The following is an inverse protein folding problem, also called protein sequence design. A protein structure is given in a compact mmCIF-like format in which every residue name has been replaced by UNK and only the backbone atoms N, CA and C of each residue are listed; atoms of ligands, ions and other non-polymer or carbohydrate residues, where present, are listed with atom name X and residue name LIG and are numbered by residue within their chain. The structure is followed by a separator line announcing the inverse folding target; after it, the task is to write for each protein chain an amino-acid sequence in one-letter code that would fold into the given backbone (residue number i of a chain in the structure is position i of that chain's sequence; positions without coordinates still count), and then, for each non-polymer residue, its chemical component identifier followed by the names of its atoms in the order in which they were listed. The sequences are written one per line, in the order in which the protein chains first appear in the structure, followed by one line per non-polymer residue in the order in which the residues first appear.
data_IF_673829550727
#
_entry.id   IF_673829550727
#
_cell.length_a   1.000
_cell.length_b   1.000
_cell.length_c   1.000
_cell.angle_alpha   90.00
_cell.angle_beta   90.00
_cell.angle_gamma   90.00
#
_symmetry.space_group_name_H-M   'P 1'
#
loop_
_entity.id
_entity.type
_entity.pdbx_description
1 polymer ?
#
# COMPACT_ATOMS: atom_id res chain seq x y z
N UNK A 1 -47.76 -124.82 -9.61
CA UNK A 1 -47.08 -125.74 -10.79
C UNK A 1 -48.50 -125.24 -12.01
N UNK A 2 -48.07 -124.45 -13.40
CA UNK A 2 -48.83 -123.92 -14.31
C UNK A 2 -48.97 -125.28 -15.12
N UNK A 3 -50.26 -125.86 -14.83
CA UNK A 3 -51.20 -127.17 -16.17
C UNK A 3 -50.86 -126.51 -17.58
N UNK A 4 -50.86 -126.50 -18.43
CA UNK A 4 -51.05 -126.36 -19.88
C UNK A 4 -52.37 -126.60 -19.62
N UNK A 5 -53.07 -127.28 -19.42
CA UNK A 5 -54.47 -127.93 -19.89
C UNK A 5 -55.58 -126.36 -19.44
N UNK A 6 -55.52 -125.76 -18.14
CA UNK A 6 -55.98 -124.78 -17.22
C UNK A 6 -55.66 -123.51 -18.16
N UNK A 7 -54.57 -123.50 -18.80
CA UNK A 7 -54.42 -122.23 -19.72
C UNK A 7 -55.37 -122.08 -20.98
N UNK A 8 -55.11 -123.00 -21.44
CA UNK A 8 -56.15 -123.25 -22.68
C UNK A 8 -57.72 -123.01 -22.64
N UNK A 9 -58.40 -123.91 -21.28
CA UNK A 9 -59.68 -123.64 -21.05
C UNK A 9 -60.04 -122.38 -20.72
N UNK A 10 -59.20 -121.39 -20.12
CA UNK A 10 -59.07 -120.38 -20.18
C UNK A 10 -59.36 -118.97 -21.43
N UNK A 11 -58.49 -119.00 -22.48
CA UNK A 11 -57.96 -119.12 -23.86
C UNK A 11 -59.54 -119.55 -24.57
N UNK A 12 -59.75 -120.66 -24.67
CA UNK A 12 -60.98 -120.56 -25.26
C UNK A 12 -62.43 -120.57 -24.31
N UNK A 13 -62.69 -119.14 -23.96
CA UNK A 13 -63.66 -119.17 -23.01
C UNK A 13 -64.15 -119.88 -22.21
N UNK A 14 -63.86 -120.95 -21.84
CA UNK A 14 -64.68 -122.10 -20.72
C UNK A 14 -64.61 -121.89 -19.51
N UNK A 15 -63.11 -120.95 -19.10
CA UNK A 15 -63.22 -120.86 -17.72
C UNK A 15 -63.06 -119.33 -17.65
N UNK A 16 -63.56 -118.68 -16.84
CA UNK A 16 -63.36 -116.97 -16.14
C UNK A 16 -62.27 -117.31 -15.11
N UNK A 17 -60.70 -116.64 -15.94
CA UNK A 17 -59.52 -116.06 -14.55
C UNK A 17 -58.88 -114.84 -14.92
N UNK A 18 -59.12 -114.12 -13.76
CA UNK A 18 -57.92 -113.02 -13.64
C UNK A 18 -56.54 -113.21 -13.15
N UNK A 19 -56.31 -112.45 -14.13
CA UNK A 19 -54.43 -112.11 -13.94
C UNK A 19 -54.22 -111.38 -13.02
N UNK A 20 -53.37 -111.46 -12.20
CA UNK A 20 -52.67 -110.87 -10.94
C UNK A 20 -51.74 -109.99 -11.51
N UNK A 21 -51.45 -108.43 -11.23
CA UNK A 21 -50.20 -108.07 -11.67
C UNK A 21 -48.81 -108.58 -11.56
N UNK A 22 -48.54 -109.71 -11.30
CA UNK A 22 -47.43 -110.37 -10.76
C UNK A 22 -47.35 -111.64 -12.31
N UNK A 23 -48.39 -111.31 -12.69
CA UNK A 23 -48.42 -112.50 -14.30
C UNK A 23 -49.17 -113.82 -13.86
N UNK A 24 -49.79 -114.45 -12.39
CA UNK A 24 -49.77 -115.40 -12.09
C UNK A 24 -51.71 -115.02 -12.45
N UNK A 25 -52.21 -116.66 -12.83
CA UNK A 25 -53.17 -116.47 -13.22
C UNK A 25 -54.34 -117.30 -12.30
N UNK A 26 -55.26 -116.71 -10.98
CA UNK A 26 -56.16 -117.16 -10.69
C UNK A 26 -57.90 -117.43 -11.27
N UNK A 27 -58.02 -118.84 -11.28
CA UNK A 27 -58.90 -119.18 -11.80
C UNK A 27 -60.45 -118.93 -11.03
N UNK A 28 -61.32 -118.73 -10.96
CA UNK A 28 -63.02 -118.54 -10.39
C UNK A 28 -63.41 -119.56 -9.57
N UNK A 29 -63.42 -119.79 -8.53
CA UNK A 29 -63.57 -121.06 -8.19
C UNK A 29 -65.33 -121.50 -8.35
N UNK A 30 -66.03 -120.43 -8.80
CA UNK A 30 -67.29 -120.39 -9.36
C UNK A 30 -67.67 -120.92 -10.62
N UNK A 31 -66.13 -120.73 -11.47
CA UNK A 31 -66.21 -121.40 -13.08
C UNK A 31 -65.59 -122.28 -12.82
N UNK A 32 -64.99 -123.43 -12.07
CA UNK A 32 -64.79 -124.33 -12.03
C UNK A 32 -66.11 -125.65 -12.15
N UNK A 33 -67.06 -125.44 -10.94
CA UNK A 33 -68.76 -125.74 -10.80
C UNK A 33 -69.16 -125.08 -11.83
N UNK A 34 -69.33 -124.33 -12.28
CA UNK A 34 -69.59 -124.69 -13.51
C UNK A 34 -69.49 -125.07 -15.07
N UNK A 35 -68.31 -125.62 -14.76
CA UNK A 35 -68.14 -126.38 -15.45
C UNK A 35 -67.71 -128.22 -15.25
N UNK A 36 -67.55 -128.54 -13.77
CA UNK A 36 -68.22 -129.64 -13.59
C UNK A 36 -69.47 -130.63 -14.25
N UNK A 37 -70.69 -129.27 -13.69
CA UNK A 37 -71.51 -129.73 -13.93
C UNK A 37 -71.84 -129.59 -15.46
N UNK A 38 -71.89 -130.52 -16.28
CA UNK A 38 -72.83 -130.77 -17.79
C UNK A 38 -73.99 -130.21 -17.48
N UNK A 39 -74.54 -129.37 -18.83
CA UNK A 39 -76.17 -129.81 -18.87
C UNK A 39 -77.06 -129.45 -18.43
N UNK A 40 -77.99 -128.40 -18.59
CA UNK A 40 -79.27 -129.00 -18.99
C UNK A 40 -80.65 -127.43 -18.92
N UNK A 41 -81.54 -127.50 -19.95
CA UNK A 41 -81.93 -126.69 -20.91
C UNK A 41 -83.03 -126.54 -20.03
N UNK A 42 -83.83 -125.34 -20.22
CA UNK A 42 -85.29 -125.25 -20.51
C UNK A 42 -85.78 -123.74 -20.19
N UNK A 43 -86.70 -123.01 -21.59
CA UNK A 43 -87.81 -123.24 -22.02
C UNK A 43 -89.17 -122.98 -20.73
N UNK A 44 -89.77 -121.76 -20.66
CA UNK A 44 -91.02 -121.84 -21.30
C UNK A 44 -91.55 -120.56 -21.46
N UNK A 45 -92.07 -119.76 -22.67
CA UNK A 45 -92.94 -119.00 -23.13
C UNK A 45 -94.35 -118.28 -21.99
N UNK A 46 -94.71 -117.14 -21.67
CA UNK A 46 -95.96 -116.75 -22.37
C UNK A 46 -96.80 -116.74 -21.34
N UNK A 47 -97.20 -115.80 -20.43
CA UNK A 47 -98.12 -114.93 -20.57
C UNK A 47 -98.79 -113.14 -20.67
N UNK A 48 -99.51 -112.40 -21.21
CA UNK A 48 -99.45 -111.23 -21.68
C UNK A 48 -99.99 -110.01 -20.78
N UNK A 49 -98.67 -109.21 -19.76
CA UNK A 49 -99.34 -107.74 -19.47
C UNK A 49 -97.85 -107.05 -19.53
N UNK A 50 -97.60 -107.43 -20.15
CA UNK A 50 -95.85 -106.49 -20.59
C UNK A 50 -95.41 -105.52 -21.31
N UNK A 51 -96.81 -104.98 -21.94
CA UNK A 51 -96.59 -104.09 -22.79
C UNK A 51 -96.93 -102.51 -22.59
N UNK A 52 -96.69 -102.77 -21.32
CA UNK A 52 -96.64 -101.20 -20.61
C UNK A 52 -95.19 -100.47 -19.87
N UNK A 53 -94.46 -101.49 -19.96
CA UNK A 53 -93.19 -101.27 -19.21
C UNK A 53 -92.53 -100.55 -20.25
N UNK A 54 -92.48 -100.99 -21.60
CA UNK A 54 -91.14 -100.78 -22.46
C UNK A 54 -91.17 -99.54 -22.89
N UNK A 55 -92.19 -98.43 -23.28
CA UNK A 55 -92.64 -97.17 -23.71
C UNK A 55 -91.11 -96.24 -22.51
N UNK A 56 -91.21 -96.44 -21.52
CA UNK A 56 -90.95 -95.93 -20.30
C UNK A 56 -89.22 -95.95 -20.11
N UNK A 57 -88.97 -97.06 -20.39
CA UNK A 57 -87.45 -97.32 -20.63
C UNK A 57 -86.93 -96.01 -21.82
N UNK A 58 -86.95 -96.46 -22.73
CA UNK A 58 -86.76 -95.02 -24.04
C UNK A 58 -86.82 -94.12 -23.74
N UNK A 59 -87.97 -93.76 -23.19
CA UNK A 59 -88.10 -92.27 -22.71
C UNK A 59 -87.26 -91.33 -21.70
N UNK A 60 -86.93 -92.48 -20.58
CA UNK A 60 -86.27 -92.55 -20.03
C UNK A 60 -84.75 -92.08 -20.06
N UNK A 61 -84.35 -93.23 -21.28
CA UNK A 61 -82.95 -93.09 -22.09
C UNK A 61 -82.90 -91.75 -22.78
N UNK A 62 -83.43 -91.26 -23.35
CA UNK A 62 -83.85 -90.06 -24.12
C UNK A 62 -83.74 -89.08 -23.25
N UNK A 63 -84.78 -88.81 -22.00
CA UNK A 63 -84.25 -87.63 -21.29
C UNK A 63 -83.23 -87.55 -20.68
N UNK A 64 -82.34 -88.83 -20.44
CA UNK A 64 -81.00 -88.81 -19.51
C UNK A 64 -79.67 -88.55 -20.38
N UNK A 65 -79.93 -88.93 -21.74
CA UNK A 65 -79.03 -88.32 -22.55
C UNK A 65 -79.23 -86.64 -23.02
N UNK A 66 -80.76 -85.84 -23.30
CA UNK A 66 -81.42 -84.91 -23.32
C UNK A 66 -80.67 -84.16 -21.82
N UNK A 67 -80.40 -84.56 -20.67
CA UNK A 67 -80.12 -84.06 -19.72
C UNK A 67 -78.71 -83.94 -19.52
N UNK A 68 -77.65 -84.90 -19.93
CA UNK A 68 -76.29 -85.09 -20.58
C UNK A 68 -75.91 -84.01 -21.35
N UNK A 69 -76.80 -83.85 -22.52
CA UNK A 69 -76.30 -82.53 -23.34
C UNK A 69 -76.92 -81.11 -22.87
N UNK A 70 -77.92 -80.84 -21.87
CA UNK A 70 -78.68 -79.48 -21.45
C UNK A 70 -77.45 -79.51 -20.43
N UNK A 71 -76.70 -80.18 -19.87
CA UNK A 71 -75.57 -80.29 -18.78
C UNK A 71 -74.61 -80.13 -19.37
N UNK A 72 -73.88 -81.02 -20.38
CA UNK A 72 -72.77 -80.09 -21.17
C UNK A 72 -73.09 -78.77 -21.27
N UNK A 73 -74.29 -78.35 -22.79
CA UNK A 73 -74.28 -76.66 -22.93
C UNK A 73 -74.13 -75.88 -21.89
N UNK A 74 -74.83 -76.55 -20.61
CA UNK A 74 -74.67 -75.50 -19.72
C UNK A 74 -73.20 -75.46 -18.77
N UNK A 75 -72.61 -76.24 -18.68
CA UNK A 75 -70.92 -75.79 -18.79
C UNK A 75 -69.89 -75.34 -19.68
N UNK A 76 -70.43 -75.40 -21.14
CA UNK A 76 -69.94 -74.51 -22.00
C UNK A 76 -70.32 -73.24 -21.85
N UNK A 77 -71.66 -72.74 -22.01
CA UNK A 77 -71.93 -71.51 -21.40
C UNK A 77 -71.27 -71.19 -20.00
N UNK A 78 -71.09 -71.69 -19.23
CA UNK A 78 -70.48 -71.55 -17.93
C UNK A 78 -69.09 -70.90 -17.78
N UNK A 79 -68.49 -71.80 -18.83
CA UNK A 79 -67.07 -71.73 -19.17
C UNK A 79 -67.30 -70.55 -20.54
N UNK A 80 -67.68 -70.00 -20.80
CA UNK A 80 -67.79 -69.32 -21.93
C UNK A 80 -67.70 -67.89 -21.21
N UNK A 81 -68.95 -67.92 -19.99
CA UNK A 81 -69.11 -66.40 -19.31
C UNK A 81 -67.69 -66.36 -18.59
N UNK A 82 -67.23 -67.52 -17.86
CA UNK A 82 -65.67 -67.21 -17.31
C UNK A 82 -64.93 -66.59 -18.25
N UNK A 83 -64.57 -67.26 -19.16
CA UNK A 83 -63.77 -66.98 -19.99
C UNK A 83 -63.89 -65.16 -20.23
N UNK A 84 -65.19 -64.83 -20.61
CA UNK A 84 -65.64 -63.30 -20.75
C UNK A 84 -65.80 -62.17 -19.85
N UNK A 85 -65.89 -62.75 -18.24
CA UNK A 85 -65.45 -62.20 -17.20
C UNK A 85 -63.99 -61.95 -16.75
N UNK A 86 -63.23 -63.14 -17.11
CA UNK A 86 -61.62 -63.15 -17.02
C UNK A 86 -61.22 -62.04 -18.54
N UNK A 87 -61.40 -62.06 -19.61
CA UNK A 87 -61.05 -61.23 -20.57
C UNK A 87 -61.44 -59.79 -19.88
N UNK A 88 -63.25 -59.76 -19.68
CA UNK A 88 -63.01 -58.02 -19.28
C UNK A 88 -62.30 -57.79 -17.89
N UNK A 89 -61.82 -58.54 -16.75
CA UNK A 89 -60.72 -58.46 -15.77
C UNK A 89 -59.73 -57.81 -16.39
N UNK A 90 -59.11 -58.66 -17.28
CA UNK A 90 -57.75 -58.64 -17.84
C UNK A 90 -57.49 -57.39 -18.55
N UNK A 91 -58.88 -56.98 -19.01
CA UNK A 91 -59.34 -55.83 -19.90
C UNK A 91 -59.18 -54.45 -19.30
N UNK A 92 -60.14 -54.69 -18.52
CA UNK A 92 -60.30 -53.81 -17.04
C UNK A 92 -58.71 -53.54 -16.18
N UNK A 93 -58.13 -54.23 -15.98
CA UNK A 93 -57.00 -54.33 -15.33
C UNK A 93 -55.87 -53.56 -16.01
N UNK A 94 -55.39 -53.81 -17.47
CA UNK A 94 -54.85 -53.21 -18.45
C UNK A 94 -55.42 -52.05 -18.31
N UNK A 95 -56.18 -51.37 -18.55
CA UNK A 95 -57.21 -50.14 -18.82
C UNK A 95 -56.65 -49.45 -17.35
N UNK A 96 -56.55 -50.04 -16.13
CA UNK A 96 -56.03 -49.60 -14.67
C UNK A 96 -55.24 -49.30 -14.85
N UNK A 97 -53.77 -49.96 -15.02
CA UNK A 97 -52.56 -50.09 -15.48
C UNK A 97 -52.02 -48.68 -16.56
N UNK A 98 -53.02 -49.01 -17.65
CA UNK A 98 -52.68 -47.59 -18.47
C UNK A 98 -52.68 -46.64 -17.63
N UNK A 99 -54.14 -46.33 -16.84
CA UNK A 99 -54.09 -45.06 -16.45
C UNK A 99 -53.26 -45.12 -15.28
N UNK A 100 -52.67 -45.50 -14.61
CA UNK A 100 -51.89 -44.99 -13.71
C UNK A 100 -50.48 -45.00 -13.84
N UNK A 101 -49.88 -45.75 -15.49
CA UNK A 101 -49.06 -45.29 -16.00
C UNK A 101 -48.99 -44.01 -16.59
N UNK A 102 -50.30 -43.49 -17.18
CA UNK A 102 -50.29 -41.96 -17.72
C UNK A 102 -50.01 -40.72 -16.28
N UNK A 103 -51.14 -41.62 -15.52
CA UNK A 103 -51.01 -40.46 -14.31
C UNK A 103 -49.96 -40.61 -13.60
N UNK A 104 -48.69 -41.18 -13.53
CA UNK A 104 -47.48 -41.48 -13.07
C UNK A 104 -46.58 -40.68 -14.08
N UNK A 105 -46.74 -40.80 -15.79
CA UNK A 105 -46.18 -39.66 -16.51
C UNK A 105 -46.54 -38.08 -16.27
N UNK A 106 -47.93 -38.07 -15.90
CA UNK A 106 -48.28 -36.70 -15.89
C UNK A 106 -47.81 -35.87 -14.41
N UNK A 107 -47.23 -36.77 -13.28
CA UNK A 107 -46.50 -36.67 -12.16
C UNK A 107 -45.17 -36.16 -12.37
N UNK A 108 -44.40 -36.75 -13.47
CA UNK A 108 -43.15 -36.37 -13.61
C UNK A 108 -42.81 -35.37 -14.42
N UNK A 109 -43.69 -35.21 -15.47
CA UNK A 109 -43.82 -33.96 -15.76
C UNK A 109 -43.65 -33.06 -15.43
N UNK A 110 -45.19 -32.77 -14.22
CA UNK A 110 -45.14 -31.72 -13.46
C UNK A 110 -43.65 -31.41 -12.49
N UNK A 111 -43.69 -32.70 -11.88
CA UNK A 111 -41.88 -32.73 -11.09
C UNK A 111 -40.93 -31.75 -11.63
N UNK A 112 -40.25 -32.21 -13.07
CA UNK A 112 -39.63 -32.07 -13.71
C UNK A 112 -40.03 -30.30 -14.02
N UNK A 113 -41.02 -30.35 -14.67
CA UNK A 113 -41.75 -28.39 -15.11
C UNK A 113 -41.22 -27.67 -13.22
N UNK A 114 -41.60 -27.85 -12.52
CA UNK A 114 -41.52 -27.56 -10.89
C UNK A 114 -39.99 -27.45 -10.55
N UNK A 115 -39.00 -28.75 -10.83
CA UNK A 115 -37.73 -28.46 -10.91
C UNK A 115 -36.84 -27.38 -11.68
N UNK A 116 -37.58 -27.49 -13.29
CA UNK A 116 -37.13 -26.33 -13.58
C UNK A 116 -36.77 -25.23 -13.49
N UNK A 117 -38.14 -24.39 -13.23
CA UNK A 117 -38.98 -23.14 -12.20
C UNK A 117 -37.87 -22.95 -11.06
N UNK A 118 -37.51 -24.23 -10.28
CA UNK A 118 -36.61 -23.87 -9.18
C UNK A 118 -35.30 -23.30 -9.52
N UNK A 119 -34.89 -23.90 -10.49
CA UNK A 119 -33.46 -23.86 -10.88
C UNK A 119 -33.73 -22.46 -11.76
N UNK A 120 -34.21 -22.38 -13.01
CA UNK A 120 -34.64 -20.36 -13.22
C UNK A 120 -34.41 -20.19 -12.02
N UNK A 121 -35.56 -19.89 -10.96
CA UNK A 121 -35.32 -19.17 -10.38
C UNK A 121 -33.91 -18.98 -9.23
N UNK A 122 -33.39 -19.38 -9.22
CA UNK A 122 -32.20 -19.57 -8.58
C UNK A 122 -31.22 -19.29 -9.38
N UNK A 123 -30.68 -19.16 -11.17
CA UNK A 123 -30.02 -18.85 -11.63
C UNK A 123 -30.45 -16.93 -12.05
N UNK A 124 -31.80 -16.30 -11.80
CA UNK A 124 -32.26 -15.03 -11.99
C UNK A 124 -31.82 -14.55 -10.61
N UNK A 125 -31.94 -15.11 -9.26
CA UNK A 125 -31.30 -14.59 -8.27
C UNK A 125 -30.21 -14.57 -8.38
N UNK A 126 -29.08 -15.59 -8.74
CA UNK A 126 -27.58 -15.56 -8.96
C UNK A 126 -27.24 -14.12 -9.65
N UNK A 127 -28.10 -14.32 -11.27
CA UNK A 127 -28.07 -12.63 -12.38
C UNK A 127 -28.07 -11.62 -11.09
N UNK A 128 -29.29 -11.56 -10.61
CA UNK A 128 -29.39 -10.35 -9.63
C UNK A 128 -28.58 -10.04 -8.54
N UNK A 129 -28.02 -10.87 -7.91
CA UNK A 129 -26.97 -10.88 -7.16
C UNK A 129 -25.57 -10.85 -7.58
N UNK A 130 -25.37 -10.83 -8.67
CA UNK A 130 -23.98 -10.65 -9.60
C UNK A 130 -23.98 -9.37 -10.35
N UNK A 131 -25.02 -8.91 -10.80
CA UNK A 131 -25.31 -7.66 -10.98
C UNK A 131 -25.55 -6.44 -9.69
N UNK A 132 -25.70 -6.60 -8.79
CA UNK A 132 -26.17 -6.06 -7.50
C UNK A 132 -24.30 -6.15 -7.14
N UNK A 133 -23.38 -7.17 -7.28
CA UNK A 133 -22.10 -6.80 -6.37
C UNK A 133 -21.53 -6.33 -7.20
N UNK A 134 -21.68 -5.89 -8.75
CA UNK A 134 -20.96 -5.98 -10.07
C UNK A 134 -20.96 -4.29 -9.92
N UNK A 135 -22.73 -3.87 -9.59
CA UNK A 135 -22.66 -2.53 -9.82
C UNK A 135 -22.54 -1.71 -8.56
N UNK A 136 -22.24 -2.11 -7.27
CA UNK A 136 -21.43 -1.66 -6.13
C UNK A 136 -20.13 -1.85 -5.65
N UNK A 137 -19.53 -2.85 -6.39
CA UNK A 137 -18.04 -2.60 -6.45
C UNK A 137 -17.71 -1.89 -7.29
N UNK A 138 -18.45 -1.18 -8.88
CA UNK A 138 -17.64 0.03 -9.67
C UNK A 138 -18.02 1.24 -8.74
N UNK A 139 -19.46 1.37 -8.19
CA UNK A 139 -19.83 2.69 -7.20
C UNK A 139 -18.86 2.72 -6.38
N UNK A 140 -18.07 1.66 -5.52
CA UNK A 140 -17.20 1.83 -4.66
C UNK A 140 -15.66 2.07 -5.46
N UNK A 141 -15.47 1.59 -6.80
CA UNK A 141 -14.11 2.11 -7.15
C UNK A 141 -14.26 3.27 -8.04
N UNK A 142 -15.58 4.33 -8.23
CA UNK A 142 -15.54 5.19 -8.41
C UNK A 142 -15.64 6.72 -7.49
N UNK A 143 -15.64 6.09 -5.86
CA UNK A 143 -15.63 6.87 -4.94
C UNK A 143 -14.53 6.64 -4.68
N UNK A 144 -13.17 5.47 -4.83
CA UNK A 144 -11.97 5.30 -4.13
C UNK A 144 -11.19 6.37 -5.19
N UNK A 145 -11.43 6.47 -6.48
CA UNK A 145 -10.98 7.44 -8.00
C UNK A 145 -11.50 9.05 -6.97
N UNK A 146 -12.19 9.03 -6.66
CA UNK A 146 -12.94 10.50 -6.49
C UNK A 146 -11.32 11.11 -5.65
N UNK A 147 -12.05 12.24 -5.96
CA UNK A 147 -10.35 13.67 -4.96
C UNK A 147 -9.95 13.39 -3.38
N UNK A 148 -11.29 12.87 -2.74
CA UNK A 148 -11.28 12.56 -1.23
C UNK A 148 -10.20 11.18 -1.14
N UNK A 149 -10.12 10.41 -1.72
CA UNK A 149 -9.13 9.09 -1.62
C UNK A 149 -7.84 9.02 -2.92
N UNK A 150 -8.61 9.75 -3.77
CA UNK A 150 -6.90 9.84 -4.85
C UNK A 150 -5.37 9.94 -4.15
N UNK A 151 -5.66 10.07 -3.06
CA UNK A 151 -4.07 10.14 -2.11
C UNK A 151 -3.84 9.16 -1.66
N UNK A 152 -4.56 7.61 -1.50
CA UNK A 152 -4.26 6.38 -1.47
C UNK A 152 -3.22 5.77 -2.50
N UNK A 153 -2.54 4.58 -1.64
CA UNK A 153 -1.64 4.26 -2.60
C UNK A 153 -2.30 3.28 -3.30
N UNK A 154 -1.71 2.31 -4.42
CA UNK A 154 -2.08 1.33 -5.10
C UNK A 154 -2.79 0.18 -4.23
N UNK A 155 -1.31 -0.03 -3.18
CA UNK A 155 -1.39 -1.33 -2.52
C UNK A 155 -2.49 -0.90 -1.09
N UNK A 156 -2.68 0.08 -1.20
CA UNK A 156 -3.88 0.69 0.13
C UNK A 156 -5.52 0.50 -0.24
N UNK A 157 -5.41 1.38 -2.06
CA UNK A 157 -6.81 0.64 -2.42
C UNK A 157 -6.64 -0.44 -2.78
N UNK A 158 -6.02 -1.20 -3.04
CA UNK A 158 -6.11 -2.80 -3.10
C UNK A 158 -6.89 -3.13 -1.91
N UNK A 159 -6.23 -3.10 -0.83
CA UNK A 159 -6.88 -3.45 0.65
C UNK A 159 -8.40 -2.95 0.72
N UNK A 160 -8.29 -1.59 0.63
CA UNK A 160 -9.68 -1.39 0.49
C UNK A 160 -10.77 -2.18 -0.22
N UNK A 161 -10.20 -2.15 -1.77
CA UNK A 161 -11.26 -3.03 -2.31
C UNK A 161 -11.67 -4.36 -2.00
N UNK A 162 -10.31 -5.29 -1.75
CA UNK A 162 -10.70 -6.53 -1.17
C UNK A 162 -11.62 -6.65 -0.19
N UNK A 163 -11.62 -6.13 0.81
CA UNK A 163 -12.22 -5.47 2.01
C UNK A 163 -13.90 -5.29 1.65
N UNK A 164 -13.97 -3.96 0.81
CA UNK A 164 -15.12 -3.85 0.26
C UNK A 164 -15.91 -5.07 -0.67
N UNK A 165 -15.42 -5.79 -1.25
CA UNK A 165 -15.68 -6.76 -1.92
C UNK A 165 -16.48 -8.06 -1.08
N UNK A 166 -15.32 -8.44 0.23
CA UNK A 166 -16.04 -9.78 1.19
C UNK A 166 -17.18 -8.73 1.94
N UNK A 167 -17.24 -7.31 2.15
CA UNK A 167 -19.05 -6.93 2.93
C UNK A 167 -19.75 -6.59 1.81
N UNK A 168 -19.83 -6.19 0.69
CA UNK A 168 -20.49 -6.43 -0.58
C UNK A 168 -21.32 -8.14 -0.93
N UNK A 169 -19.93 -8.66 -0.77
CA UNK A 169 -20.82 -10.37 -1.18
C UNK A 169 -21.33 -10.88 0.29
N UNK A 170 -21.34 -10.25 1.32
CA UNK A 170 -22.81 -9.96 2.76
C UNK A 170 -23.98 -9.72 2.31
N UNK A 171 -24.19 -8.67 1.56
CA UNK A 171 -25.36 -7.95 1.24
C UNK A 171 -26.18 -8.42 0.19
N UNK A 172 -27.65 -8.19 0.15
CA UNK A 172 -28.16 -8.23 -0.89
C UNK A 172 -29.33 -7.05 -1.33
N UNK A 173 -30.07 -7.42 -2.66
CA UNK A 173 -31.38 -6.45 -2.24
C UNK A 173 -31.43 -5.61 -1.55
N UNK A 174 -31.62 -5.97 -0.72
CA UNK A 174 -33.04 -5.19 0.46
C UNK A 174 -32.03 -3.94 1.07
N UNK A 175 -30.20 -4.17 0.63
CA UNK A 175 -29.53 -2.95 1.50
C UNK A 175 -29.39 -2.05 0.43
N UNK A 176 -29.92 -1.81 -0.95
CA UNK A 176 -29.79 -1.38 -2.31
C UNK A 176 -30.01 0.30 -2.10
N UNK A 177 -30.53 0.59 -1.06
CA UNK A 177 -30.76 1.69 -1.15
C UNK A 177 -29.79 2.26 0.28
N UNK A 178 -29.08 1.54 1.06
CA UNK A 178 -28.29 1.88 1.96
C UNK A 178 -27.06 2.08 1.25
N UNK A 179 -26.70 1.17 0.82
CA UNK A 179 -25.28 0.66 0.50
C UNK A 179 -24.17 2.03 -0.25
N UNK A 180 -24.94 3.16 -0.56
CA UNK A 180 -24.05 4.39 -0.92
C UNK A 180 -23.66 4.89 0.75
N UNK A 181 -24.48 4.74 1.73
CA UNK A 181 -23.55 5.57 3.28
C UNK A 181 -23.22 4.33 3.50
N UNK A 182 -23.11 3.14 3.31
CA UNK A 182 -22.59 2.11 4.04
C UNK A 182 -20.92 1.92 3.64
N UNK A 183 -20.84 1.98 2.22
CA UNK A 183 -19.41 1.67 1.68
C UNK A 183 -18.99 3.29 1.55
N UNK A 184 -19.40 4.51 1.97
CA UNK A 184 -18.98 5.79 2.30
C UNK A 184 -18.61 5.57 3.65
N UNK A 185 -19.14 5.06 4.73
CA UNK A 185 -18.82 4.62 6.16
C UNK A 185 -17.70 3.72 6.01
N UNK A 186 -17.54 2.70 5.28
CA UNK A 186 -16.65 1.61 5.22
C UNK A 186 -15.32 2.15 4.96
N UNK A 187 -15.46 2.80 3.63
CA UNK A 187 -14.35 3.36 3.11
C UNK A 187 -13.20 4.17 3.88
N UNK A 188 -14.21 5.33 4.87
CA UNK A 188 -13.80 6.27 5.66
C UNK A 188 -13.19 5.62 7.10
N UNK A 189 -14.07 4.70 7.51
CA UNK A 189 -13.21 3.53 8.54
C UNK A 189 -11.67 3.21 7.97
N UNK A 190 -11.95 2.81 7.19
CA UNK A 190 -11.02 2.01 6.48
C UNK A 190 -9.49 2.55 6.11
N UNK A 191 -9.66 4.02 6.09
CA UNK A 191 -8.90 5.02 5.29
C UNK A 191 -8.11 6.00 5.99
N UNK A 192 -9.22 5.88 7.71
CA UNK A 192 -8.86 6.69 8.76
C UNK A 192 -7.26 6.75 9.17
N UNK A 193 -6.91 5.01 9.55
CA UNK A 193 -5.55 5.15 9.86
C UNK A 193 -4.34 6.15 9.32
N UNK A 194 -5.04 5.90 7.72
CA UNK A 194 -3.76 6.50 7.31
C UNK A 194 -3.68 7.52 6.81
N UNK A 195 -5.19 8.13 7.27
CA UNK A 195 -5.35 9.91 6.97
C UNK A 195 -4.55 10.79 7.93
N UNK A 196 -4.73 9.62 9.33
CA UNK A 196 -4.26 10.43 10.64
C UNK A 196 -2.85 10.19 10.45
N UNK A 197 -2.07 9.28 10.13
CA UNK A 197 -0.71 9.16 9.79
C UNK A 197 0.07 10.28 8.78
N UNK A 198 -1.16 10.62 7.60
CA UNK A 198 -0.84 11.26 6.61
C UNK A 198 -0.99 13.27 7.36
N UNK A 199 -1.75 13.09 8.07
CA UNK A 199 -2.56 14.65 8.45
C UNK A 199 -1.07 14.80 9.89
N UNK A 200 -0.66 13.95 10.26
CA UNK A 200 0.05 13.83 12.02
C UNK A 200 1.54 14.03 10.94
N UNK A 201 2.09 13.93 9.66
CA UNK A 201 2.92 13.75 9.35
C UNK A 201 3.38 15.51 8.36
N UNK A 202 2.20 15.55 8.08
CA UNK A 202 1.79 17.11 7.04
C UNK A 202 2.29 17.99 8.70
N UNK A 203 1.15 17.57 9.81
CA UNK A 203 1.38 18.83 10.69
C UNK A 203 3.07 18.82 11.11
N UNK A 204 3.99 17.73 11.49
CA UNK A 204 4.85 17.86 11.91
C UNK A 204 6.16 18.11 10.56
N UNK A 205 5.78 18.20 9.53
CA UNK A 205 6.64 18.84 8.47
C UNK A 205 6.37 20.36 8.42
N UNK A 206 5.02 20.70 8.44
CA UNK A 206 4.66 22.50 8.86
C UNK A 206 5.36 22.65 10.31
N UNK A 207 5.05 22.21 11.42
CA UNK A 207 5.70 22.35 12.19
C UNK A 207 7.54 22.92 12.19
N UNK A 208 8.15 22.01 11.82
CA UNK A 208 9.35 21.87 11.32
C UNK A 208 9.91 23.23 10.42
N UNK A 209 9.24 23.16 9.33
CA UNK A 209 9.06 24.92 8.29
C UNK A 209 8.79 26.10 8.74
N UNK A 210 7.90 26.11 10.01
CA UNK A 210 7.49 27.06 10.69
C UNK A 210 8.37 27.34 11.76
N UNK A 211 9.77 26.50 12.78
CA UNK A 211 10.67 26.51 13.59
C UNK A 211 11.76 27.06 12.43
N UNK A 212 11.83 26.42 11.35
CA UNK A 212 12.93 26.77 10.99
C UNK A 212 12.92 27.94 9.94
N UNK A 213 11.83 28.68 10.05
CA UNK A 213 11.34 30.40 9.47
C UNK A 213 11.40 31.15 10.61
N UNK A 214 11.87 30.77 12.06
CA UNK A 214 11.95 31.69 13.19
C UNK A 214 13.67 32.10 13.16
N UNK A 215 14.26 31.11 12.50
CA UNK A 215 15.66 31.36 12.16
C UNK A 215 16.13 32.92 12.00
N UNK A 216 17.60 33.72 12.66
CA UNK A 216 17.79 34.71 12.37
C UNK A 216 17.87 34.69 10.42
N UNK A 217 17.67 36.20 10.37
CA UNK A 217 18.06 36.83 8.62
C UNK A 217 19.75 35.98 8.11
N UNK A 218 20.23 36.37 9.24
CA UNK A 218 22.10 35.35 9.27
C UNK A 218 21.76 34.39 9.03
N UNK A 219 20.98 33.53 8.93
CA UNK A 219 21.23 31.92 8.82
C UNK A 219 21.52 31.28 7.53
N UNK A 220 22.37 31.03 7.20
CA UNK A 220 23.20 30.45 6.08
C UNK A 220 22.05 29.16 5.50
N UNK A 221 22.17 28.97 3.78
CA UNK A 221 21.30 27.60 3.49
C UNK A 221 21.48 26.46 4.26
N UNK A 222 22.90 26.25 4.60
CA UNK A 222 23.30 25.29 5.38
C UNK A 222 22.78 24.99 6.92
N UNK A 223 22.61 26.23 7.60
CA UNK A 223 21.92 26.13 8.67
C UNK A 223 20.75 26.06 8.80
N UNK A 224 19.95 26.28 7.61
CA UNK A 224 18.46 25.89 7.75
C UNK A 224 18.30 24.61 6.80
N UNK A 225 19.13 23.62 6.08
CA UNK A 225 18.84 22.65 5.86
C UNK A 225 18.93 21.65 7.01
N UNK A 226 19.97 22.10 7.77
CA UNK A 226 20.57 21.24 9.03
C UNK A 226 19.60 21.40 10.00
N UNK A 227 19.16 22.87 10.27
CA UNK A 227 17.86 22.53 11.29
C UNK A 227 16.84 21.89 10.99
N UNK A 228 16.07 21.62 9.22
CA UNK A 228 14.98 20.99 8.82
C UNK A 228 15.41 19.93 9.39
N UNK A 229 16.77 18.93 9.10
CA UNK A 229 16.78 17.82 9.11
C UNK A 229 17.18 17.14 11.10
N UNK A 230 17.27 18.28 12.12
CA UNK A 230 17.84 17.94 13.26
C UNK A 230 15.93 18.41 13.44
N UNK A 231 15.22 19.26 13.25
CA UNK A 231 13.84 19.24 14.03
C UNK A 231 12.79 18.03 13.07
N UNK A 232 13.02 17.51 12.36
CA UNK A 232 12.48 16.58 11.30
C UNK A 232 12.61 15.38 12.23
N UNK A 233 14.08 14.75 12.63
CA UNK A 233 14.40 13.61 13.69
C UNK A 233 13.74 13.77 14.67
N UNK A 234 14.00 15.01 15.47
CA UNK A 234 13.04 14.59 17.10
C UNK A 234 11.82 14.58 16.72
N UNK A 235 11.44 15.40 15.98
CA UNK A 235 9.97 14.65 15.51
C UNK A 235 9.55 13.62 15.25
N UNK A 236 9.97 12.98 13.97
CA UNK A 236 10.02 11.75 13.85
C UNK A 236 10.38 10.28 15.16
N UNK A 237 11.26 11.42 16.16
CA UNK A 237 11.29 10.58 17.08
C UNK A 237 10.35 10.96 18.65
N UNK A 238 9.82 11.32 18.51
CA UNK A 238 8.30 11.71 18.96
C UNK A 238 7.26 10.66 18.96
N UNK A 239 6.92 9.92 20.25
CA UNK A 239 5.48 8.81 20.10
C UNK A 239 4.20 10.03 19.77
N UNK A 240 3.49 8.59 19.05
CA UNK A 240 2.14 9.00 18.45
C UNK A 240 1.50 9.67 19.52
N UNK A 241 1.30 10.17 21.03
CA UNK A 241 0.66 10.90 21.78
C UNK A 241 1.22 11.76 22.30
N UNK A 242 2.15 12.58 21.46
CA UNK A 242 2.70 14.07 21.67
C UNK A 242 1.89 14.86 21.71
N UNK A 243 1.23 16.01 22.82
CA UNK A 243 0.60 17.38 22.31
C UNK A 243 1.15 18.30 21.40
N UNK A 244 0.38 19.07 20.37
CA UNK A 244 0.96 20.01 19.87
C UNK A 244 2.30 20.76 20.42
N UNK A 245 1.79 21.37 21.82
CA UNK A 245 2.53 21.99 22.33
C UNK A 245 3.79 21.37 22.90
N UNK A 246 4.25 20.06 22.97
CA UNK A 246 5.30 19.28 23.84
C UNK A 246 6.07 19.12 22.16
N UNK A 247 5.26 19.03 20.81
CA UNK A 247 5.94 18.79 19.80
C UNK A 247 6.78 20.35 19.33
N UNK A 248 5.83 20.75 19.79
CA UNK A 248 6.83 22.54 19.42
C UNK A 248 7.66 22.51 20.60
N UNK A 249 7.66 22.65 21.81
CA UNK A 249 8.86 22.07 22.84
C UNK A 249 10.02 21.50 22.43
N UNK A 250 9.71 19.93 21.90
CA UNK A 250 10.94 19.70 21.16
C UNK A 250 11.66 19.88 19.84
N UNK A 251 10.97 20.50 19.25
CA UNK A 251 11.76 21.37 17.99
C UNK A 251 12.24 22.62 18.04
N UNK A 252 11.95 23.26 19.37
CA UNK A 252 12.70 24.29 19.98
C UNK A 252 13.66 24.03 20.61
N UNK A 253 13.51 22.78 21.28
CA UNK A 253 14.84 22.23 21.64
C UNK A 253 15.91 21.67 20.79
N UNK A 254 15.38 20.99 19.92
CA UNK A 254 16.03 20.25 18.70
C UNK A 254 17.27 21.82 17.37
N UNK A 255 16.52 22.87 17.81
CA UNK A 255 16.80 23.95 16.64
C UNK A 255 18.16 24.79 17.94
N UNK A 256 17.72 24.57 19.10
CA UNK A 256 18.63 25.52 20.29
C UNK A 256 20.18 25.41 20.11
N UNK A 257 20.83 24.42 19.66
CA UNK A 257 21.86 24.80 19.31
C UNK A 257 22.72 25.65 17.86
N UNK A 258 21.57 25.16 16.80
CA UNK A 258 22.03 25.92 15.41
C UNK A 258 21.37 27.39 15.83
N UNK A 259 20.71 28.06 16.34
CA UNK A 259 20.31 28.89 17.02
C UNK A 259 21.36 29.78 17.78
N UNK A 260 21.97 29.45 18.29
CA UNK A 260 22.96 29.54 19.50
C UNK A 260 24.39 30.18 18.65
N UNK A 261 24.48 29.03 17.48
CA UNK A 261 25.75 29.22 16.24
C UNK A 261 25.84 30.80 16.15
N UNK A 262 24.27 30.43 14.82
CA UNK A 262 23.86 31.55 14.48
C UNK A 262 24.32 32.92 15.18
N UNK A 263 23.36 33.13 16.17
CA UNK A 263 23.61 34.12 17.30
C UNK A 263 25.01 34.46 17.59
N UNK A 264 25.88 33.52 17.84
CA UNK A 264 27.13 33.87 17.92
C UNK A 264 28.27 34.81 17.10
N UNK A 265 27.46 33.88 15.74
CA UNK A 265 28.68 34.57 14.14
C UNK A 265 28.09 35.67 13.92
N UNK A 266 26.21 36.13 14.16
CA UNK A 266 25.96 37.43 14.27
C UNK A 266 26.86 38.86 15.19
N UNK A 267 26.76 37.57 16.62
CA UNK A 267 27.70 38.75 17.48
C UNK A 267 29.21 38.64 17.07
N UNK A 268 29.74 38.15 16.51
CA UNK A 268 31.17 38.24 15.96
C UNK A 268 31.40 39.60 15.42
N UNK A 269 30.55 39.40 14.12
CA UNK A 269 30.42 40.27 12.95
C UNK A 269 29.93 41.54 13.54
N UNK A 270 28.61 41.51 14.29
CA UNK A 270 28.05 43.31 14.80
C UNK A 270 29.36 43.77 15.39
N UNK A 271 30.06 43.18 16.54
CA UNK A 271 31.16 43.63 17.24
C UNK A 271 32.22 43.86 16.85
N UNK A 272 32.97 42.90 15.38
CA UNK A 272 33.60 43.16 14.69
C UNK A 272 32.95 44.83 13.82
N UNK A 273 32.18 44.61 13.40
CA UNK A 273 31.78 45.88 12.24
C UNK A 273 31.90 47.41 13.39
N UNK A 274 31.15 47.16 14.36
CA UNK A 274 31.54 48.01 15.37
C UNK A 274 33.15 48.95 15.70
N UNK A 275 33.74 47.36 15.84
CA UNK A 275 34.98 48.14 15.80
C UNK A 275 35.88 48.92 15.11
N UNK A 276 35.66 48.14 13.55
CA UNK A 276 36.80 48.87 12.47
C UNK A 276 36.63 51.10 12.62
N UNK A 277 35.34 51.09 12.43
CA UNK A 277 35.09 53.11 13.28
C UNK A 277 36.01 53.42 14.01
N UNK A 278 36.45 52.47 14.93
CA UNK A 278 36.94 52.88 15.98
C UNK A 278 38.89 53.46 15.91
N UNK A 279 38.94 52.12 14.88
CA UNK A 279 40.36 52.74 14.28
C UNK A 279 40.50 53.80 14.16
N UNK A 280 41.83 54.54 14.15
CA UNK A 280 41.70 55.92 13.48
C UNK A 280 41.66 56.47 12.07
N UNK A 281 41.35 57.35 11.36
CA UNK A 281 40.51 57.20 9.95
C UNK A 281 42.07 57.78 9.26
N UNK A 282 43.08 58.25 9.40
CA UNK A 282 43.89 59.04 8.94
C UNK A 282 45.45 57.80 8.48
N UNK A 283 45.79 57.48 7.79
CA UNK A 283 46.44 56.51 7.88
C UNK A 283 46.08 54.76 7.82
N UNK A 284 44.34 54.83 7.83
CA UNK A 284 44.12 53.48 7.64
C UNK A 284 43.77 52.79 6.56
N UNK A 285 44.27 51.53 6.76
CA UNK A 285 44.60 50.57 5.29
C UNK A 285 43.50 49.20 5.67
N UNK A 286 43.02 49.06 4.08
CA UNK A 286 42.41 47.45 4.12
C UNK A 286 43.19 46.09 4.99
N UNK A 287 44.22 46.39 4.67
CA UNK A 287 44.71 45.85 5.72
C UNK A 287 44.54 45.24 7.40
N UNK A 288 44.49 46.95 7.58
CA UNK A 288 44.54 47.00 9.37
C UNK A 288 43.29 46.52 9.72
N UNK A 289 41.96 47.03 8.63
CA UNK A 289 41.06 46.71 8.99
C UNK A 289 40.79 44.68 8.92
N UNK A 290 41.59 44.09 7.75
CA UNK A 290 41.80 42.54 8.37
C UNK A 290 42.22 42.08 9.04
N UNK A 291 43.47 42.79 9.59
CA UNK A 291 44.27 42.33 11.05
C UNK A 291 43.34 42.34 12.23
N UNK A 292 42.14 43.41 12.22
CA UNK A 292 41.73 43.98 13.57
C UNK A 292 40.28 42.41 13.24
N UNK A 293 39.74 41.82 12.09
CA UNK A 293 39.09 40.88 11.62
C UNK A 293 39.21 39.47 12.48
N UNK A 294 40.78 39.66 11.77
CA UNK A 294 41.10 38.30 11.77
C UNK A 294 41.81 38.14 13.53
N UNK A 295 42.54 39.22 14.00
CA UNK A 295 42.16 39.28 15.39
C UNK A 295 41.00 39.09 16.76
N UNK A 296 39.79 39.68 15.98
CA UNK A 296 38.90 39.85 17.01
C UNK A 296 38.25 38.14 16.66
N UNK A 297 37.99 37.56 15.32
CA UNK A 297 37.98 36.22 15.86
C UNK A 297 38.77 35.67 16.55
N UNK A 298 40.19 35.67 16.36
CA UNK A 298 40.83 34.81 17.64
C UNK A 298 40.69 34.83 19.10
N UNK A 299 40.39 36.57 19.18
CA UNK A 299 39.42 36.78 20.78
C UNK A 299 38.52 36.26 20.74
N UNK A 300 37.51 36.35 19.81
CA UNK A 300 36.53 35.69 20.19
C UNK A 300 36.52 33.91 20.33
N UNK A 301 37.23 33.37 19.44
CA UNK A 301 37.35 31.94 19.90
C UNK A 301 38.21 31.62 21.39
N UNK A 302 38.85 32.42 22.36
CA UNK A 302 39.07 32.47 23.18
C UNK A 302 38.49 32.58 24.32
N UNK A 303 37.45 33.26 23.87
CA UNK A 303 36.23 33.43 25.40
C UNK A 303 35.45 32.22 25.47
N UNK A 304 34.92 31.94 26.93
CA UNK A 304 33.94 31.05 26.97
C UNK A 304 32.44 30.85 26.30
N UNK A 305 32.09 29.95 25.92
CA UNK A 305 31.00 29.57 25.05
C UNK A 305 29.90 30.32 25.47
N UNK A 306 29.72 31.39 26.47
CA UNK A 306 28.62 31.96 27.45
C UNK A 306 29.10 33.57 27.47
N UNK A 307 30.28 33.85 27.08
CA UNK A 307 30.70 35.20 26.72
C UNK A 307 29.83 35.93 26.09
N UNK A 308 28.88 37.18 26.89
CA UNK A 308 28.25 38.12 26.02
C UNK A 308 29.16 39.01 25.14
N UNK A 309 28.21 40.05 24.78
CA UNK A 309 28.86 40.63 23.72
C UNK A 309 30.07 42.15 24.46
N UNK A 310 29.37 42.29 25.78
CA UNK A 310 30.22 42.90 26.59
C UNK A 310 31.40 42.62 27.06
N UNK A 311 31.64 41.43 27.15
CA UNK A 311 32.84 40.77 27.68
C UNK A 311 33.57 40.62 25.97
N UNK A 312 33.55 40.13 24.77
CA UNK A 312 33.97 40.42 23.41
C UNK A 312 34.62 41.82 23.58
N UNK A 313 33.56 43.03 23.55
CA UNK A 313 33.97 44.13 23.07
C UNK A 313 35.19 44.60 24.46
N UNK A 314 34.71 44.08 25.37
CA UNK A 314 36.00 44.29 26.61
C UNK A 314 37.69 43.68 25.70
N UNK A 315 37.42 42.01 26.20
CA UNK A 315 38.43 41.15 25.18
C UNK A 315 39.06 42.43 23.96
N UNK A 316 38.50 42.80 23.08
CA UNK A 316 38.59 43.28 21.67
C UNK A 316 39.65 44.45 22.11
N UNK A 317 39.46 45.18 23.19
CA UNK A 317 39.54 46.79 23.19
C UNK A 317 41.30 47.05 23.23
N UNK A 318 42.11 45.44 24.04
CA UNK A 318 43.52 45.51 23.47
C UNK A 318 43.99 45.63 22.00
N UNK A 319 43.08 44.56 21.32
CA UNK A 319 43.80 44.65 19.92
C UNK A 319 43.31 45.64 18.92
N UNK A 320 42.48 46.63 19.66
CA UNK A 320 41.96 47.87 18.64
C UNK A 320 42.81 49.04 19.18
N UNK A 321 43.54 48.90 20.53
CA UNK A 321 44.68 50.01 20.72
C UNK A 321 45.65 49.58 20.03
N UNK A 322 46.28 48.00 20.11
CA UNK A 322 47.38 47.82 19.11
C UNK A 322 47.73 47.91 17.74
N UNK A 323 46.37 48.13 17.33
CA UNK A 323 46.23 48.26 16.02
C UNK A 323 46.35 50.02 15.73
N UNK A 324 45.46 50.40 16.74
CA UNK A 324 45.25 52.16 16.51
C UNK A 324 46.72 52.96 16.61
N UNK A 325 47.68 52.39 17.63
CA UNK A 325 48.64 52.60 17.86
C UNK A 325 49.76 52.71 16.87
N UNK A 326 49.67 51.21 15.63
CA UNK A 326 50.81 51.33 14.92
C UNK A 326 50.14 52.41 13.37
N UNK A 327 48.70 52.45 13.55
CA UNK A 327 48.38 53.44 12.54
C UNK A 327 48.82 55.12 12.95
N UNK A 328 48.56 55.55 14.25
CA UNK A 328 49.29 56.57 14.85
C UNK A 328 50.90 56.31 14.24
N UNK A 329 51.61 55.25 15.05
CA UNK A 329 52.58 55.71 14.58
C UNK A 329 53.43 55.46 12.89
N UNK A 330 52.37 55.48 11.88
CA UNK A 330 52.77 55.59 10.70
C UNK A 330 52.33 56.96 10.29
N UNK A 331 51.11 57.11 10.45
CA UNK A 331 50.85 58.68 10.48
C UNK A 331 51.74 59.65 10.43
N UNK A 332 52.31 59.93 12.05
CA UNK A 332 53.06 59.98 12.43
C UNK A 332 54.38 60.33 11.73
N UNK A 333 55.41 59.41 11.30
CA UNK A 333 56.10 58.98 10.53
C UNK A 333 55.39 59.50 9.06
N UNK A 334 54.58 59.47 8.23
CA UNK A 334 54.62 60.72 7.18
C UNK A 334 54.17 61.60 7.37
N UNK A 335 53.74 62.01 8.23
CA UNK A 335 53.43 63.71 8.52
C UNK A 335 55.45 63.85 8.96
N UNK A 336 56.01 63.29 9.37
CA UNK A 336 57.71 63.88 9.65
C UNK A 336 58.47 64.11 8.74
N UNK A 337 58.16 62.72 7.76
CA UNK A 337 58.55 63.03 6.23
C UNK A 337 58.09 63.91 5.25
N UNK A 338 57.02 63.88 5.33
CA UNK A 338 55.95 65.22 4.54
C UNK A 338 56.67 67.05 5.08
N UNK A 339 56.82 66.96 6.44
CA UNK A 339 57.48 68.11 7.03
C UNK A 339 59.16 68.03 6.55
N UNK A 340 59.69 66.96 6.65
CA UNK A 340 60.72 67.15 5.86
C UNK A 340 61.39 67.27 5.01
N UNK A 341 60.39 66.78 4.07
CA UNK A 341 60.45 67.23 2.66
C UNK A 341 60.21 68.51 2.01
N UNK A 342 59.06 69.48 2.60
CA UNK A 342 58.68 70.78 2.60
C UNK A 342 59.70 71.37 3.27
N UNK A 343 60.72 71.03 4.29
CA UNK A 343 61.54 71.98 5.01
C UNK A 343 62.92 72.18 4.03
N UNK A 344 63.22 70.32 3.37
CA UNK A 344 64.21 70.81 2.17
C UNK A 344 64.38 71.67 1.30
N UNK A 345 62.63 71.45 0.18
CA UNK A 345 62.17 72.20 -0.52
C UNK A 345 62.94 73.71 -0.61
N UNK A 346 62.31 74.34 1.04
CA UNK A 346 62.67 75.56 1.64
C UNK A 346 63.94 75.84 1.45
N UNK A 347 65.18 74.68 2.58
CA UNK A 347 66.42 75.00 2.56
C UNK A 347 67.27 75.14 0.46
N UNK A 348 66.75 74.65 -0.04
CA UNK A 348 67.23 74.55 -1.34
C UNK A 348 66.95 75.42 -1.68
N UNK A 349 65.84 76.56 -2.04
CA UNK A 349 65.70 77.63 -1.92
C UNK A 349 66.22 78.55 -1.64
N UNK A 350 66.41 79.31 -0.21
CA UNK A 350 67.35 79.76 0.50
C UNK A 350 68.99 79.99 -0.09
N UNK A 351 69.32 78.12 -0.28
CA UNK A 351 70.76 78.23 -1.01
C UNK A 351 70.68 78.46 -1.95
N UNK A 352 69.84 78.58 -3.24
CA UNK A 352 69.86 79.09 -4.19
C UNK A 352 69.93 80.71 -4.27
N UNK A 353 69.04 81.23 -3.42
CA UNK A 353 69.10 82.15 -3.26
C UNK A 353 70.26 83.17 -2.72
N UNK A 354 71.14 82.35 -1.68
CA UNK A 354 72.26 83.06 -1.20
C UNK A 354 73.69 82.67 -2.08
N UNK A 355 73.83 81.98 -2.22
CA UNK A 355 74.60 81.32 -3.64
C UNK A 355 74.79 82.30 -4.94
N UNK A 356 73.31 82.63 -5.00
CA UNK A 356 73.06 83.83 -5.88
C UNK A 356 74.02 85.32 -5.35
N UNK A 357 73.59 85.37 -4.38
CA UNK A 357 74.28 86.79 -3.23
C UNK A 357 75.82 86.46 -3.36
N UNK A 358 75.61 85.09 -3.08
CA UNK A 358 77.49 84.95 -3.33
C UNK A 358 78.51 85.49 -4.65
N UNK A 359 77.44 84.99 -5.74
CA UNK A 359 78.03 85.17 -7.00
C UNK A 359 77.98 86.37 -7.38
N UNK A 360 77.06 87.71 -6.87
CA UNK A 360 76.63 89.03 -7.09
C UNK A 360 77.98 90.13 -6.18
N UNK A 361 78.59 88.96 -5.24
CA UNK A 361 79.77 89.68 -4.88
C UNK A 361 81.45 89.27 -4.75
N UNK A 362 81.10 88.15 -6.07
CA UNK A 362 82.71 87.66 -6.67
C UNK A 362 82.92 86.57 -5.51
N UNK A 363 82.00 86.01 -4.94
CA UNK A 363 83.09 85.52 -3.59
C UNK A 363 82.82 83.97 -4.48
N UNK A 364 82.14 83.77 -5.51
CA UNK A 364 81.80 82.01 -6.09
C UNK A 364 81.84 82.38 -7.57
N UNK A 365 81.94 81.64 -8.25
CA UNK A 365 82.43 80.97 -10.05
C UNK A 365 80.46 80.95 -10.06
N UNK A 366 80.00 81.22 -11.28
CA UNK A 366 78.71 81.26 -11.63
C UNK A 366 78.81 79.40 -12.29
N UNK A 367 79.68 78.88 -12.56
CA UNK A 367 80.21 77.55 -12.88
C UNK A 367 79.89 76.98 -11.61
N UNK A 368 80.32 77.06 -10.52
CA UNK A 368 80.71 75.98 -9.63
C UNK A 368 78.76 75.84 -8.32
N UNK A 369 78.26 76.97 -9.13
CA UNK A 369 76.89 76.82 -8.01
C UNK A 369 75.73 75.70 -8.48
N UNK A 370 76.47 74.97 -9.01
CA UNK A 370 75.34 73.56 -9.90
C UNK A 370 75.86 73.02 -8.76
N UNK A 371 77.35 72.74 -8.56
CA UNK A 371 77.88 71.73 -7.80
C UNK A 371 77.67 71.35 -6.35
N UNK A 372 77.91 73.25 -6.24
CA UNK A 372 77.65 73.69 -4.80
C UNK A 372 76.12 73.48 -3.86
N UNK A 373 75.17 73.69 -5.21
CA UNK A 373 73.85 72.83 -4.94
C UNK A 373 73.55 71.84 -4.71
N UNK A 374 74.11 70.93 -5.44
CA UNK A 374 74.42 69.17 -5.30
C UNK A 374 74.76 68.92 -3.64
N UNK A 375 75.74 69.48 -3.48
CA UNK A 375 76.30 68.96 -2.27
C UNK A 375 75.48 69.34 -1.02
N UNK A 376 74.89 70.48 -1.06
CA UNK A 376 73.88 71.37 -0.31
C UNK A 376 72.97 70.96 -0.05
N UNK A 377 72.07 70.18 -1.20
CA UNK A 377 71.36 69.57 -1.44
C UNK A 377 71.41 67.85 -0.53
N UNK A 378 72.20 67.41 -0.70
CA UNK A 378 73.02 65.91 -0.10
C UNK A 378 72.98 66.33 1.11
N UNK A 379 74.02 67.11 1.57
CA UNK A 379 74.20 67.75 3.51
C UNK A 379 73.18 67.95 3.87
N UNK A 380 72.30 69.02 3.55
CA UNK A 380 70.68 69.22 4.42
C UNK A 380 69.78 68.23 4.40
N UNK A 381 69.76 67.03 3.21
CA UNK A 381 68.91 66.15 3.35
C UNK A 381 69.70 65.04 4.33
N UNK A 382 70.68 64.58 4.86
CA UNK A 382 70.88 64.12 6.11
C UNK A 382 70.92 64.69 6.93
N UNK A 383 71.05 66.06 7.70
CA UNK A 383 71.07 66.89 8.63
C UNK A 383 69.87 67.86 9.07
N UNK A 384 69.34 67.84 8.21
CA UNK A 384 67.43 67.67 8.01
C UNK A 384 66.52 66.83 9.25
N UNK A 385 66.37 66.39 10.11
CA UNK A 385 65.33 65.86 10.85
C UNK A 385 63.59 65.76 10.68
N UNK A 386 63.21 67.08 10.46
CA UNK A 386 61.90 67.22 10.09
C UNK A 386 61.14 67.94 11.36
N UNK A 387 61.86 68.24 12.62
CA UNK A 387 61.56 68.82 13.68
C UNK A 387 62.24 70.43 13.41
N UNK A 388 62.81 70.62 12.83
CA UNK A 388 63.83 72.31 12.59
C UNK A 388 62.92 73.07 12.15
N UNK A 389 62.66 74.73 12.80
CA UNK A 389 61.94 75.50 11.93
C UNK A 389 62.57 76.64 11.10
N UNK A 390 61.59 76.85 9.90
CA UNK A 390 62.09 77.41 8.72
C UNK A 390 63.20 78.44 8.92
N UNK A 391 63.42 79.11 10.38
CA UNK A 391 64.45 79.81 10.50
C UNK A 391 65.73 78.98 10.37
N UNK A 392 66.05 78.10 11.08
CA UNK A 392 66.83 77.03 11.94
C UNK A 392 67.68 76.43 10.53
N UNK A 393 66.57 76.10 9.38
CA UNK A 393 66.73 75.60 7.67
C UNK A 393 67.78 76.88 7.47
N UNK A 394 67.42 77.46 7.05
CA UNK A 394 67.97 79.03 6.38
C UNK A 394 69.74 79.07 7.40
N UNK A 395 69.42 78.54 8.56
CA UNK A 395 71.07 79.05 9.23
C UNK A 395 71.60 77.39 8.50
N UNK A 396 71.36 76.56 8.58
CA UNK A 396 71.90 75.41 8.52
C UNK A 396 71.84 75.01 6.78
N UNK A 397 71.37 76.07 6.23
CA UNK A 397 71.69 76.05 4.49
C UNK A 397 73.16 77.11 4.25
N UNK A 398 73.61 77.93 4.89
CA UNK A 398 74.00 79.08 5.26
C UNK A 398 75.63 78.35 5.53
N UNK A 399 75.16 77.71 6.99
CA UNK A 399 76.68 76.85 7.67
C UNK A 399 76.83 75.84 6.38
N UNK A 400 76.29 74.86 5.84
CA UNK A 400 76.63 74.19 5.26
C UNK A 400 77.60 74.78 3.76
N UNK A 401 77.07 76.22 3.04
CA UNK A 401 77.88 76.66 2.07
C UNK A 401 78.99 77.59 2.49
N UNK A 402 78.79 77.72 3.87
CA UNK A 402 80.46 78.59 3.96
C UNK A 402 81.45 77.86 4.44
N UNK A 403 81.20 76.67 5.18
CA UNK A 403 81.99 75.66 5.42
C UNK A 403 82.31 74.59 4.20
N UNK A 404 81.98 74.56 2.93
CA UNK A 404 82.08 74.13 1.27
C UNK A 404 83.41 74.99 0.66
N UNK A 405 83.00 76.37 1.20
CA UNK A 405 83.39 77.29 0.63
C UNK A 405 84.27 78.11 1.69
N UNK A 406 84.77 77.25 2.83
CA UNK A 406 85.96 78.25 3.67
C UNK A 406 85.75 79.14 3.81
N UNK A 407 84.52 80.22 3.69
CA UNK A 407 84.11 81.88 4.72
C UNK A 407 84.37 81.57 5.77
N UNK A 408 85.07 82.55 6.19
CA UNK A 408 85.56 82.83 8.01
C UNK A 408 83.94 83.85 8.05
N UNK A 409 83.52 83.23 9.29
CA UNK A 409 82.24 84.04 9.87
C UNK A 409 82.72 85.44 10.65
N UNK A 410 81.97 86.21 9.61
CA UNK A 410 82.17 87.55 9.94
C UNK A 410 81.05 88.06 11.49
N UNK A 411 81.71 87.92 12.13
CA UNK A 411 80.66 88.12 13.60
C UNK A 411 79.96 89.88 13.43
#
# INVERSE_FOLDING_TARGET
MSDPTVRRLVQDAQLKAIYTPGGHMRVLTGSLDEFEAGDEQSDTTSSPLAKNRRATVEDLSFEVQELQVRRQVKQLRAAEEREEIERKEIRAAAERRQRRADDAAIAETRRAELELRRERDREERRRQLREFQTKWLRYAGDLLEGSEYSWLSASQRSEVTERLEADIAKRDAADEARMPRILGQLIASLAEPWQRSRDGKRQRDQLADEIVRTLSYAATEEDRAGALVTVNEALRSSGPDVTALQLHAIAQKAIAPIRRQIETREMLERVTENAVPKLPFAGRTEEDEAVLRRKARKVFQALPRDAGEVEFVAALRPTIQEISAAIERREQHEQRRSVKRSLLSQGLTEASTYLNVLVLRGEVEPGEVSDLQKSVAATLAQEITGSETPYEVREIVREIINDELELEEED
#
